data_IF_974390318611
#
_entry.id   IF_974390318611
#
_cell.length_a   1.000
_cell.length_b   1.000
_cell.length_c   1.000
_cell.angle_alpha   90.00
_cell.angle_beta   90.00
_cell.angle_gamma   90.00
#
_symmetry.space_group_name_H-M   'P 1'
#
loop_
_entity.id
_entity.type
_entity.pdbx_description
1 polymer ?
#
# COMPACT_ATOMS: atom_id res chain seq x y z
N UNK A 1 13.72 -1.04 -11.88
CA UNK A 1 12.87 -1.61 -10.72
C UNK A 1 12.51 -2.78 -10.66
N UNK A 2 13.26 -3.62 -9.74
CA UNK A 2 12.23 -5.27 -9.55
C UNK A 2 10.75 -4.62 -8.68
N UNK A 3 10.11 -5.93 -8.83
CA UNK A 3 8.14 -5.61 -8.29
C UNK A 3 8.81 -6.78 -7.46
N UNK A 4 8.18 -6.79 -6.42
CA UNK A 4 7.58 -8.18 -5.40
C UNK A 4 5.56 -7.89 -5.28
N UNK A 5 5.56 -9.36 -5.10
CA UNK A 5 3.70 -9.47 -5.06
C UNK A 5 4.10 -9.32 -3.60
N UNK A 6 2.53 -8.88 -3.24
CA UNK A 6 2.20 -9.22 -1.90
C UNK A 6 0.26 -9.63 -1.43
N UNK A 7 0.37 -8.39 -0.11
CA UNK A 7 -0.95 -8.42 0.35
C UNK A 7 -0.83 -7.31 0.89
N UNK A 8 -2.32 -6.46 0.53
CA UNK A 8 -2.80 -5.52 1.31
C UNK A 8 -4.33 -5.80 2.04
N UNK A 9 -4.21 -5.16 2.87
CA UNK A 9 -5.48 -4.86 3.50
C UNK A 9 -5.72 -3.64 4.43
N UNK A 10 -6.80 -3.43 4.60
CA UNK A 10 -7.29 -2.05 5.11
C UNK A 10 -7.69 -2.78 6.67
N UNK A 11 -7.13 -2.46 8.28
CA UNK A 11 -6.92 -2.66 9.18
C UNK A 11 -8.07 -1.86 9.99
N UNK A 12 -8.71 -0.44 9.36
CA UNK A 12 -9.41 0.43 10.44
C UNK A 12 -10.08 1.33 9.18
N UNK A 13 -10.73 2.05 9.53
CA UNK A 13 -11.08 3.09 8.40
C UNK A 13 -9.70 4.35 8.08
N UNK A 14 -9.00 4.19 9.06
CA UNK A 14 -7.56 5.05 8.77
C UNK A 14 -6.29 4.52 8.72
N UNK A 15 -6.37 3.25 9.03
CA UNK A 15 -5.21 2.45 8.73
C UNK A 15 -5.14 1.33 7.54
N UNK A 16 -3.79 1.04 7.00
CA UNK A 16 -3.81 -0.27 6.01
C UNK A 16 -2.51 -0.59 6.76
N UNK A 17 -2.42 -1.60 5.84
CA UNK A 17 -1.06 -2.94 5.99
C UNK A 17 -0.99 -3.09 4.73
N UNK A 18 0.73 -3.31 4.36
CA UNK A 18 0.82 -4.09 2.97
C UNK A 18 1.82 -4.80 3.33
N UNK A 19 2.13 -5.98 2.76
CA UNK A 19 3.12 -7.48 3.52
C UNK A 19 3.60 -7.79 1.73
N UNK A 20 5.28 -8.04 1.67
CA UNK A 20 5.48 -8.18 0.61
C UNK A 20 6.61 -9.28 1.51
N UNK A 21 7.27 -9.73 0.14
CA UNK A 21 8.32 -11.13 0.29
C UNK A 21 9.34 -10.63 -0.77
N UNK A 22 10.55 -10.23 0.09
CA UNK A 22 11.53 -9.82 -1.00
C UNK A 22 12.97 -10.38 -0.38
N UNK A 23 13.56 -11.57 -1.24
CA UNK A 23 14.85 -12.23 -0.95
C UNK A 23 14.99 -13.01 0.17
N UNK A 24 13.61 -13.60 0.42
CA UNK A 24 13.20 -14.33 1.40
C UNK A 24 12.75 -13.39 3.19
N UNK A 25 13.07 -11.97 2.63
CA UNK A 25 12.79 -11.21 3.87
C UNK A 25 10.85 -10.68 3.95
N UNK A 26 10.65 -10.87 5.20
CA UNK A 26 9.53 -10.22 4.92
C UNK A 26 9.31 -9.20 4.98
N UNK A 27 9.07 -7.59 4.25
CA UNK A 27 8.82 -6.54 4.39
C UNK A 27 7.18 -5.86 4.89
N UNK A 28 7.21 -5.31 5.97
CA UNK A 28 5.54 -4.67 6.48
C UNK A 28 5.43 -3.45 5.94
N UNK A 29 4.77 -2.76 5.59
CA UNK A 29 4.30 -1.25 5.64
C UNK A 29 3.06 -1.36 6.11
N UNK A 30 3.17 -0.21 6.83
CA UNK A 30 1.72 0.13 7.89
C UNK A 30 1.55 1.55 7.76
N UNK A 31 0.29 1.99 7.60
CA UNK A 31 0.57 3.52 7.54
C UNK A 31 -1.37 4.16 8.17
N UNK A 32 -1.17 5.54 8.53
CA UNK A 32 -2.49 6.38 8.14
C UNK A 32 -2.63 6.52 7.05
N UNK A 33 -4.10 6.79 7.30
CA UNK A 33 -4.45 7.16 6.28
C UNK A 33 -5.79 7.70 6.18
N UNK A 34 -5.78 9.31 5.11
CA UNK A 34 -6.49 10.61 5.19
C UNK A 34 -7.18 10.85 3.98
N UNK A 35 -8.17 11.09 3.62
CA UNK A 35 -9.72 10.91 4.80
C UNK A 35 -9.62 9.39 5.11
N UNK A 36 -10.53 8.92 5.78
CA UNK A 36 -10.87 7.55 6.17
C UNK A 36 -11.63 7.09 4.70
N UNK A 37 -11.49 5.37 4.76
CA UNK A 37 -11.49 4.81 3.60
C UNK A 37 -12.65 3.96 4.16
N UNK A 38 -13.33 3.39 3.16
CA UNK A 38 -14.47 2.27 2.86
C UNK A 38 -13.95 0.93 3.40
N UNK A 39 -14.81 0.48 3.56
CA UNK A 39 -13.82 -1.34 3.68
C UNK A 39 -14.22 -1.71 2.44
N UNK A 40 -12.80 -2.67 1.96
CA UNK A 40 -12.72 -3.12 0.82
C UNK A 40 -11.78 -4.19 0.99
N UNK A 41 -11.70 -5.00 0.17
CA UNK A 41 -10.41 -6.67 0.28
C UNK A 41 -10.05 -6.19 -1.38
N UNK A 42 -8.48 -6.09 -0.96
CA UNK A 42 -7.82 -6.20 -1.80
C UNK A 42 -7.43 -8.15 -2.94
N UNK A 43 -7.65 -7.99 -4.33
CA UNK A 43 -7.16 -9.47 -4.68
C UNK A 43 -6.02 -9.47 -4.71
N UNK A 44 -5.11 -8.40 -5.05
CA UNK A 44 -3.39 -7.90 -5.69
C UNK A 44 -2.74 -7.41 -5.02
N UNK A 45 -1.42 -7.42 -4.49
CA UNK A 45 -0.82 -6.24 -4.18
C UNK A 45 0.75 -6.16 -5.04
N UNK A 46 0.82 -5.46 -5.59
CA UNK A 46 2.48 -5.75 -6.26
C UNK A 46 3.08 -4.27 -5.75
N UNK A 47 4.45 -4.50 -5.50
CA UNK A 47 5.55 -3.10 -5.17
C UNK A 47 6.26 -3.28 -5.96
N UNK A 48 6.81 -1.90 -6.65
CA UNK A 48 7.35 -1.30 -7.62
C UNK A 48 8.20 -0.25 -6.29
N UNK A 49 9.51 -0.80 -6.74
CA UNK A 49 10.80 -0.34 -5.82
C UNK A 49 11.84 -0.23 -6.72
N UNK A 50 13.01 0.45 -6.62
CA UNK A 50 14.38 0.98 -6.93
C UNK A 50 15.75 0.54 -6.05
N UNK A 51 15.62 0.38 -4.73
CA UNK A 51 16.42 -0.33 -3.95
C UNK A 51 15.76 -0.72 -2.84
N UNK A 52 16.06 -2.28 -1.99
CA UNK A 52 15.43 -2.76 -0.95
C UNK A 52 15.88 -1.21 0.24
N UNK A 53 17.08 -0.39 0.20
CA UNK A 53 17.09 0.90 0.93
C UNK A 53 16.12 1.49 1.16
N UNK A 54 15.22 1.75 0.21
CA UNK A 54 14.01 2.88 -0.17
C UNK A 54 12.95 2.09 0.86
N UNK A 55 12.84 0.83 1.08
CA UNK A 55 11.79 0.07 2.07
C UNK A 55 12.33 0.16 3.59
N UNK A 56 12.47 1.59 4.17
CA UNK A 56 12.93 1.61 5.38
C UNK A 56 12.33 2.90 5.84
N UNK A 57 12.13 3.11 7.64
CA UNK A 57 12.12 4.01 8.36
C UNK A 57 10.26 4.57 7.57
N UNK A 58 10.20 6.00 8.08
CA UNK A 58 8.90 6.38 7.90
C UNK A 58 9.02 6.94 6.49
N UNK A 59 7.67 6.67 5.98
CA UNK A 59 7.44 7.56 5.08
C UNK A 59 6.09 8.08 4.42
N UNK A 60 5.96 9.40 3.79
CA UNK A 60 4.81 10.09 3.59
C UNK A 60 4.64 8.75 2.12
N UNK A 61 3.04 9.05 1.84
CA UNK A 61 2.01 8.90 0.58
C UNK A 61 1.61 9.07 0.06
N UNK A 62 1.18 9.31 -1.14
CA UNK A 62 -0.14 9.78 -1.79
C UNK A 62 -0.65 8.60 -2.57
N UNK A 63 -2.03 8.55 -2.49
CA UNK A 63 -2.49 7.32 -3.44
C UNK A 63 -3.81 7.50 -3.73
N UNK A 64 -4.57 6.79 -4.03
CA UNK A 64 -5.74 6.48 -5.07
C UNK A 64 -5.97 4.87 -4.46
N UNK A 65 -7.49 5.15 -3.89
CA UNK A 65 -8.11 3.76 -3.98
C UNK A 65 -9.50 4.10 -4.89
N UNK A 66 -9.11 3.07 -6.10
CA UNK A 66 -10.61 3.42 -6.62
C UNK A 66 -11.64 2.48 -6.70
N UNK A 67 -12.66 2.33 -7.56
CA UNK A 67 -13.50 1.47 -7.81
C UNK A 67 -13.11 -0.12 -7.53
N UNK A 68 -12.17 -0.03 -8.40
CA UNK A 68 -11.17 -1.84 -9.39
C UNK A 68 -9.66 -1.80 -8.98
N UNK A 69 -8.66 -0.21 -8.58
CA UNK A 69 -7.96 -0.62 -8.53
C UNK A 69 -7.33 0.02 -7.39
N UNK A 70 -6.51 0.13 -6.90
CA UNK A 70 -5.88 1.33 -6.05
C UNK A 70 -4.30 1.36 -6.36
N UNK A 71 -3.79 2.65 -6.04
CA UNK A 71 -2.13 2.74 -6.28
C UNK A 71 -1.62 4.13 -5.07
N UNK A 72 -1.23 3.43 -4.07
CA UNK A 72 -0.04 4.22 -3.34
C UNK A 72 1.53 4.85 -3.76
N UNK A 73 2.11 6.12 -3.86
CA UNK A 73 2.93 6.47 -4.21
C UNK A 73 3.62 7.00 -3.11
N UNK A 74 4.83 6.66 -3.02
CA UNK A 74 5.70 7.01 -1.79
C UNK A 74 6.65 8.44 -2.47
N UNK A 75 6.63 9.16 -1.59
CA UNK A 75 7.59 10.48 -1.49
C UNK A 75 9.06 10.09 -2.42
N UNK A 76 9.48 8.73 -1.89
CA UNK A 76 10.60 8.60 -1.97
C UNK A 76 11.01 7.61 -3.37
N UNK A 77 9.93 7.68 -4.23
CA UNK A 77 10.16 6.56 -5.41
C UNK A 77 8.96 5.37 -5.41
N UNK A 78 9.27 4.17 -4.07
CA UNK A 78 8.63 3.18 -4.32
C UNK A 78 7.05 3.34 -4.61
N UNK A 79 6.34 2.17 -4.90
CA UNK A 79 4.86 2.43 -5.49
C UNK A 79 4.27 0.84 -5.19
N UNK A 80 3.25 1.15 -4.46
CA UNK A 80 2.10 -0.47 -4.29
C UNK A 80 1.04 0.07 -5.25
N UNK A 81 0.87 -1.10 -5.69
CA UNK A 81 -0.48 -1.09 -7.05
C UNK A 81 -1.23 -2.04 -6.87
N UNK A 82 -2.37 -2.37 -6.84
CA UNK A 82 -3.27 -3.56 -6.85
C UNK A 82 -4.78 -3.84 -7.43
N UNK A 83 -5.44 -4.68 -7.44
CA UNK A 83 -6.63 -4.65 -7.65
C UNK A 83 -7.60 -4.70 -6.50
N UNK A 84 -8.99 -4.77 -6.61
CA UNK A 84 -9.97 -4.65 -5.18
C UNK A 84 -10.86 -5.75 -5.91
N UNK A 85 -11.46 -6.60 -4.74
CA UNK A 85 -12.63 -7.18 -5.15
C UNK A 85 -13.78 -6.20 -5.01
N UNK A 86 -14.83 -6.61 -6.15
CA UNK A 86 -16.36 -6.15 -6.37
C UNK A 86 -16.68 -6.54 -4.90
N UNK A 87 -17.46 -5.00 -4.49
CA UNK A 87 -17.68 -3.97 -5.81
C UNK A 87 -16.84 -3.32 -5.07
N UNK A 88 -15.67 -3.28 -4.01
CA UNK A 88 -14.53 -2.29 -4.25
C UNK A 88 -14.83 -1.21 -3.22
N UNK A 89 -14.58 0.10 -3.21
CA UNK A 89 -14.74 1.38 -3.05
C UNK A 89 -15.72 2.04 -3.90
N UNK A 90 -16.59 2.98 -3.69
CA UNK A 90 -17.55 3.89 -4.67
C UNK A 90 -18.36 4.93 -3.43
N UNK A 91 -17.96 5.94 -3.94
CA UNK A 91 -16.66 6.67 -5.13
C UNK A 91 -15.48 6.57 -4.71
N UNK A 92 -14.57 6.54 -5.48
CA UNK A 92 -13.00 6.46 -5.21
C UNK A 92 -12.16 7.43 -4.65
N UNK A 93 -11.68 7.21 -3.93
CA UNK A 93 -10.89 8.25 -2.68
C UNK A 93 -9.57 8.27 -3.50
N UNK A 94 -9.41 9.61 -3.05
CA UNK A 94 -7.47 10.21 -3.22
C UNK A 94 -6.90 9.85 -1.47
N UNK A 95 -6.38 9.45 -0.96
CA UNK A 95 -5.96 9.20 0.14
C UNK A 95 -4.51 9.65 0.32
N UNK A 96 -4.24 10.02 1.51
CA UNK A 96 -2.65 10.27 1.76
C UNK A 96 -2.27 10.12 3.43
N UNK A 97 -1.50 9.99 3.54
CA UNK A 97 -1.02 9.89 5.12
C UNK A 97 1.04 9.30 4.96
N UNK A 98 1.17 9.00 6.61
CA UNK A 98 2.60 8.62 7.00
C UNK A 98 2.49 7.30 7.33
N UNK A 99 3.37 6.08 7.06
CA UNK A 99 3.55 4.98 7.52
C UNK A 99 5.06 4.61 7.55
N UNK A 100 4.84 3.31 8.17
CA UNK A 100 6.33 2.79 8.33
C UNK A 100 7.04 1.71 7.83
N UNK A 101 7.89 1.27 7.36
CA UNK A 101 8.37 -0.04 6.94
C UNK A 101 8.99 -0.84 7.97
N UNK A 102 9.01 -2.08 8.29
CA UNK A 102 9.63 -3.12 9.37
C UNK A 102 9.63 -4.00 8.41
N UNK A 103 11.17 -4.42 8.72
CA UNK A 103 11.55 -6.05 8.49
C UNK A 103 11.63 -7.11 9.23
N UNK A 104 10.96 -7.91 9.04
CA UNK A 104 11.05 -8.78 9.88
C UNK A 104 11.41 -10.45 8.91
#
# INVERSE_FOLDING_TARGET
MPTADGTFFRNSANRVTAVFIIDEIQMTFTATVAPSIQPFTSKSATLTYDDVESLTSTRSYSGLIGTDTYALIFDNGPKITGNLNVPGISPANTVAGTGVWEQN
#
